data_IF_276945075397
#
_entry.id   IF_276945075397
#
_cell.length_a   1.000
_cell.length_b   1.000
_cell.length_c   1.000
_cell.angle_alpha   90.00
_cell.angle_beta   90.00
_cell.angle_gamma   90.00
#
_symmetry.space_group_name_H-M   'P 1'
#
loop_
_entity.id
_entity.type
_entity.pdbx_description
1 polymer ?
#
# COMPACT_ATOMS: atom_id res chain seq x y z
N UNK A 1 -1.49 -4.05 -37.31
CA UNK A 1 -0.41 -3.37 -36.72
C UNK A 1 0.62 -3.36 -38.28
N UNK A 2 0.23 -2.20 -38.52
CA UNK A 2 1.16 -1.57 -39.65
C UNK A 2 2.65 -1.62 -39.46
N UNK A 3 3.88 -1.84 -40.57
CA UNK A 3 5.05 -1.59 -40.59
C UNK A 3 5.39 -0.60 -40.00
N UNK A 4 4.78 0.86 -39.46
CA UNK A 4 5.03 2.24 -38.56
C UNK A 4 4.99 2.10 -37.27
N UNK A 5 4.03 0.75 -37.10
CA UNK A 5 3.78 0.41 -35.49
C UNK A 5 5.34 -0.16 -35.12
N UNK A 6 5.97 -1.01 -35.55
CA UNK A 6 6.94 -1.68 -35.43
C UNK A 6 8.41 -1.41 -35.21
N UNK A 7 8.44 0.40 -35.97
CA UNK A 7 9.34 1.45 -35.72
C UNK A 7 9.45 2.15 -34.67
N UNK A 8 8.39 2.09 -34.07
CA UNK A 8 8.31 2.83 -32.68
C UNK A 8 8.82 1.87 -31.54
N UNK A 9 9.20 0.51 -31.37
CA UNK A 9 9.30 -0.19 -30.92
C UNK A 9 11.09 -0.27 -30.40
N UNK A 10 12.06 0.47 -31.07
CA UNK A 10 13.54 -0.22 -30.32
C UNK A 10 13.73 1.18 -29.59
N UNK A 11 13.37 1.69 -29.18
CA UNK A 11 14.05 2.75 -27.34
C UNK A 11 14.54 1.53 -26.62
N UNK A 12 15.68 1.23 -27.00
CA UNK A 12 16.07 0.32 -25.97
C UNK A 12 15.76 1.32 -24.47
N UNK A 13 15.37 -0.71 -23.47
CA UNK A 13 14.72 -0.10 -22.28
C UNK A 13 15.74 1.10 -21.34
N UNK A 14 17.03 1.08 -21.89
CA UNK A 14 17.78 2.27 -21.10
C UNK A 14 17.46 3.70 -21.39
N UNK A 15 16.38 3.96 -22.27
CA UNK A 15 16.23 5.06 -23.06
C UNK A 15 14.91 6.06 -21.91
N UNK A 16 14.29 5.27 -21.18
CA UNK A 16 13.29 5.20 -21.05
C UNK A 16 12.91 5.78 -19.99
N UNK A 17 12.65 7.02 -19.56
CA UNK A 17 12.15 7.92 -18.14
C UNK A 17 12.00 7.13 -16.99
N UNK A 18 11.74 7.29 -16.02
CA UNK A 18 11.50 6.38 -14.79
C UNK A 18 10.15 6.11 -14.78
N UNK A 19 9.23 7.51 -15.03
CA UNK A 19 7.92 7.51 -15.25
C UNK A 19 7.29 6.50 -16.31
N UNK A 20 8.02 6.60 -17.55
CA UNK A 20 7.47 5.53 -18.86
C UNK A 20 8.11 4.28 -18.29
N UNK A 21 8.72 3.95 -17.97
CA UNK A 21 9.33 2.18 -17.00
C UNK A 21 8.47 2.04 -16.60
N UNK A 22 7.82 3.09 -15.18
CA UNK A 22 6.52 2.20 -14.47
C UNK A 22 5.06 2.24 -14.84
N UNK A 23 5.23 3.18 -16.33
CA UNK A 23 3.98 2.90 -16.99
C UNK A 23 3.89 2.15 -17.87
N UNK A 24 5.14 1.34 -18.55
CA UNK A 24 5.27 0.22 -19.64
C UNK A 24 5.35 -0.79 -18.93
N UNK A 25 6.16 -1.37 -18.55
CA UNK A 25 6.95 -2.13 -17.15
C UNK A 25 6.34 -2.33 -15.76
N UNK A 26 5.53 -1.31 -15.29
CA UNK A 26 5.12 -1.60 -14.44
C UNK A 26 5.69 -1.51 -12.86
N UNK A 27 6.76 -1.01 -13.14
CA UNK A 27 8.07 -0.69 -12.02
C UNK A 27 9.23 0.19 -12.44
N UNK A 28 9.79 1.32 -11.49
CA UNK A 28 11.10 1.15 -12.16
C UNK A 28 11.94 1.74 -10.52
N UNK A 29 13.45 1.90 -10.60
CA UNK A 29 14.37 1.82 -9.41
C UNK A 29 14.10 3.11 -8.94
N UNK A 30 14.36 3.42 -7.64
CA UNK A 30 14.62 5.08 -6.90
C UNK A 30 15.71 5.07 -6.28
N UNK A 31 16.76 5.71 -6.68
CA UNK A 31 18.18 5.58 -5.98
C UNK A 31 18.08 6.28 -4.21
N UNK A 32 16.73 6.99 -3.97
CA UNK A 32 16.51 7.07 -2.48
C UNK A 32 14.61 7.71 -2.89
N UNK A 33 13.97 6.88 -1.57
CA UNK A 33 12.98 7.16 -1.34
C UNK A 33 12.53 8.98 -1.42
N UNK A 34 11.25 9.04 -1.84
CA UNK A 34 11.22 10.72 -1.87
C UNK A 34 10.69 11.77 -0.68
N UNK A 35 11.80 12.40 -0.72
CA UNK A 35 11.69 13.63 1.10
C UNK A 35 10.22 13.86 0.91
N UNK A 36 9.32 13.29 1.46
CA UNK A 36 8.54 13.16 1.72
C UNK A 36 7.42 13.53 3.05
N UNK A 37 7.07 14.15 3.74
CA UNK A 37 6.85 14.09 5.35
C UNK A 37 6.14 12.22 5.69
N UNK A 38 5.19 11.90 4.63
CA UNK A 38 4.73 10.60 5.35
C UNK A 38 5.86 9.17 5.37
N UNK A 39 6.83 9.94 4.02
CA UNK A 39 8.19 8.13 4.53
C UNK A 39 8.28 8.78 5.78
N UNK A 40 8.97 10.13 6.49
CA UNK A 40 9.69 10.68 7.54
C UNK A 40 8.99 9.89 8.54
N UNK A 41 7.82 10.29 7.92
CA UNK A 41 6.61 9.58 9.43
C UNK A 41 6.92 8.03 9.82
N UNK A 42 6.65 7.39 8.76
CA UNK A 42 6.44 5.98 8.49
C UNK A 42 7.93 5.02 8.98
N UNK A 43 9.12 6.30 8.68
CA UNK A 43 10.67 5.71 9.03
C UNK A 43 10.54 5.53 10.31
N UNK A 44 10.12 7.08 11.33
CA UNK A 44 10.01 7.19 12.65
C UNK A 44 9.28 6.20 13.53
N UNK A 45 8.19 5.62 12.79
CA UNK A 45 7.15 4.91 13.25
C UNK A 45 7.66 3.47 12.85
N UNK A 46 8.39 3.09 11.92
CA UNK A 46 9.77 1.69 12.10
C UNK A 46 10.53 1.90 13.25
N UNK A 47 11.44 2.53 12.87
CA UNK A 47 12.37 3.16 14.31
C UNK A 47 11.97 3.03 15.11
N UNK A 48 10.93 3.03 15.99
CA UNK A 48 10.67 2.94 17.38
C UNK A 48 9.65 1.85 17.62
N UNK A 49 9.16 1.10 16.72
CA UNK A 49 8.01 0.12 16.98
C UNK A 49 8.35 -1.24 16.82
N UNK A 50 9.55 -1.28 15.40
CA UNK A 50 9.92 -2.59 14.55
C UNK A 50 9.98 -3.87 15.56
N UNK A 51 10.88 -3.60 16.29
CA UNK A 51 12.08 -4.60 17.82
C UNK A 51 10.52 -4.73 17.57
N UNK A 52 9.70 -4.35 19.02
CA UNK A 52 8.47 -4.59 19.44
C UNK A 52 7.67 -5.31 18.61
N UNK A 53 7.46 -5.12 17.25
CA UNK A 53 6.55 -5.76 16.59
C UNK A 53 7.38 -7.58 16.65
N UNK A 54 8.32 -7.63 15.93
CA UNK A 54 9.08 -8.70 15.71
C UNK A 54 9.42 -9.67 16.57
N UNK A 55 9.57 -8.41 18.07
CA UNK A 55 9.00 -9.87 19.39
C UNK A 55 8.25 -10.21 19.46
N UNK A 56 6.96 -9.45 19.39
CA UNK A 56 5.88 -9.90 19.70
C UNK A 56 5.44 -11.62 18.82
N UNK A 57 5.12 -11.06 17.47
CA UNK A 57 5.77 -12.04 16.38
C UNK A 57 6.13 -13.74 16.71
N UNK A 58 7.32 -13.32 17.41
CA UNK A 58 8.65 -14.10 17.62
C UNK A 58 7.87 -15.08 18.71
N UNK A 59 7.37 -14.72 19.56
CA UNK A 59 6.70 -14.90 20.88
C UNK A 59 5.08 -15.62 20.55
N UNK A 60 4.97 -15.42 19.48
CA UNK A 60 3.56 -15.97 18.70
C UNK A 60 3.83 -17.20 17.61
N UNK A 61 5.24 -17.32 17.37
CA UNK A 61 5.52 -18.59 16.57
C UNK A 61 4.90 -19.95 16.40
N UNK A 62 4.56 -20.26 17.59
CA UNK A 62 3.98 -21.70 17.75
C UNK A 62 2.44 -21.71 16.96
N UNK A 63 1.82 -20.44 16.73
CA UNK A 63 0.79 -20.07 16.55
C UNK A 63 0.62 -19.48 15.05
N UNK A 64 1.78 -19.67 14.31
CA UNK A 64 1.21 -19.06 13.47
C UNK A 64 0.75 -19.75 12.31
N UNK A 65 0.50 -21.28 12.17
CA UNK A 65 -0.43 -21.98 11.09
C UNK A 65 -1.83 -22.21 12.27
N UNK A 66 -1.73 -21.57 12.96
CA UNK A 66 -3.74 -21.58 13.75
C UNK A 66 -4.59 -20.95 12.70
N UNK A 67 -5.72 -21.63 12.53
CA UNK A 67 -7.01 -21.23 12.08
C UNK A 67 -7.32 -21.29 10.64
N UNK A 68 -8.01 -20.98 10.12
CA UNK A 68 -8.12 -21.00 8.67
C UNK A 68 -8.49 -20.49 7.34
N UNK A 69 -7.32 -19.45 7.94
CA UNK A 69 -6.86 -17.97 6.71
C UNK A 69 -5.37 -18.24 6.40
N UNK A 70 -5.02 -17.44 6.19
CA UNK A 70 -3.26 -16.92 5.85
C UNK A 70 -2.42 -17.59 7.14
N UNK A 71 -1.29 -18.32 6.90
CA UNK A 71 -0.56 -18.24 8.05
C UNK A 71 -0.32 -16.95 8.51
N UNK A 72 -0.22 -16.58 10.01
CA UNK A 72 0.17 -15.68 10.93
C UNK A 72 -1.17 -15.02 11.31
N UNK A 73 -2.35 -15.52 10.78
CA UNK A 73 -3.30 -14.35 10.94
C UNK A 73 -3.67 -14.28 12.27
N UNK A 74 -3.86 -15.25 12.99
CA UNK A 74 -3.73 -15.26 14.54
C UNK A 74 -2.80 -14.71 15.36
N UNK A 75 -1.73 -14.71 14.72
CA UNK A 75 -0.78 -14.02 15.92
C UNK A 75 -0.95 -12.29 15.23
N UNK A 76 -1.11 -12.31 14.28
CA UNK A 76 -1.14 -10.61 13.35
C UNK A 76 -2.36 -9.86 14.43
N UNK A 77 -3.58 -10.61 14.79
CA UNK A 77 -4.19 -10.54 15.87
C UNK A 77 -4.09 -10.04 17.04
N UNK A 78 -3.35 -11.27 17.83
CA UNK A 78 -2.83 -11.11 19.03
C UNK A 78 -1.85 -9.61 19.23
N UNK A 79 -1.09 -9.91 17.97
CA UNK A 79 0.00 -8.98 18.12
C UNK A 79 -0.79 -7.15 18.13
N UNK A 80 -1.70 -7.26 17.21
CA UNK A 80 -2.36 -6.17 17.21
C UNK A 80 -3.48 -5.45 18.08
N UNK A 81 -3.67 -6.35 19.12
CA UNK A 81 -4.33 -6.23 20.16
C UNK A 81 -3.52 -5.68 21.07
N UNK A 82 -2.16 -6.11 21.32
CA UNK A 82 -1.55 -6.11 22.22
C UNK A 82 -0.52 -4.74 22.07
N UNK A 83 -0.66 -4.38 20.31
CA UNK A 83 0.20 -2.85 20.25
C UNK A 83 -0.97 -1.82 20.33
N UNK A 84 -1.60 -2.52 20.38
CA UNK A 84 -3.44 -1.04 20.72
C UNK A 84 -3.07 -1.22 21.89
N UNK A 85 -3.25 -2.35 23.23
CA UNK A 85 -3.13 -1.27 24.30
C UNK A 85 -2.22 -0.60 24.68
N UNK A 86 -1.14 -0.97 24.29
CA UNK A 86 0.44 0.08 24.34
C UNK A 86 0.15 0.99 23.89
N UNK A 87 -0.67 1.75 23.59
CA UNK A 87 -1.23 3.04 22.52
C UNK A 87 -0.40 3.54 21.20
N UNK A 88 0.30 1.86 20.98
CA UNK A 88 1.36 2.46 19.63
C UNK A 88 0.50 2.63 18.29
N UNK A 89 -0.78 2.75 17.76
CA UNK A 89 -1.68 2.87 16.88
C UNK A 89 -0.96 2.07 15.69
N UNK A 90 -0.52 0.78 15.56
CA UNK A 90 -0.24 -0.57 15.00
C UNK A 90 -1.11 -1.09 15.31
N UNK A 91 -1.61 -1.58 13.63
CA UNK A 91 -2.18 -2.55 13.18
C UNK A 91 -1.23 -3.31 12.50
N UNK A 92 -1.60 -4.79 12.63
CA UNK A 92 -0.22 -6.01 12.01
C UNK A 92 -1.74 -6.51 11.50
N UNK A 93 -1.26 -7.05 10.14
CA UNK A 93 -1.87 -8.10 9.71
C UNK A 93 -1.33 -9.51 8.68
N UNK A 94 -1.86 -10.54 8.52
CA UNK A 94 -0.84 -11.37 8.02
C UNK A 94 -0.64 -10.75 6.26
N UNK A 95 0.15 -10.62 5.73
CA UNK A 95 0.33 -10.49 4.36
C UNK A 95 0.15 -11.63 2.89
N UNK A 96 0.63 -11.82 2.10
CA UNK A 96 0.67 -12.89 1.49
C UNK A 96 1.80 -13.60 1.85
N UNK A 97 1.43 -14.91 2.10
CA UNK A 97 2.95 -15.73 2.98
C UNK A 97 4.18 -16.05 2.30
N UNK A 98 5.00 -16.85 2.85
CA UNK A 98 5.89 -17.26 2.15
C UNK A 98 5.92 -18.40 1.42
N UNK A 99 6.24 -18.61 0.33
CA UNK A 99 6.66 -20.06 -0.46
C UNK A 99 7.47 -20.50 -1.16
N UNK A 100 7.79 -22.04 -0.85
CA UNK A 100 8.82 -22.44 -1.69
C UNK A 100 9.01 -21.29 -3.35
N UNK A 101 10.24 -21.46 -3.81
CA UNK A 101 10.94 -21.48 -5.12
C UNK A 101 10.41 -21.64 -6.31
N UNK A 102 10.62 -23.51 -5.91
CA UNK A 102 10.26 -24.50 -6.48
C UNK A 102 8.75 -25.39 -6.89
N UNK A 103 8.21 -25.50 -7.51
CA UNK A 103 7.04 -26.17 -8.02
C UNK A 103 7.07 -27.38 -6.81
N UNK A 104 6.01 -27.62 -5.51
CA UNK A 104 4.69 -27.37 -5.51
C UNK A 104 4.38 -25.97 -5.17
N UNK A 105 5.82 -24.92 -4.88
CA UNK A 105 5.46 -23.55 -4.40
C UNK A 105 4.09 -23.93 -3.03
N UNK A 106 4.78 -24.73 -2.10
CA UNK A 106 4.48 -25.20 -0.99
C UNK A 106 4.32 -23.51 0.05
N UNK A 107 3.97 -23.50 1.04
CA UNK A 107 3.56 -22.16 1.83
C UNK A 107 4.54 -22.80 3.14
N UNK A 108 5.53 -22.15 3.45
CA UNK A 108 6.91 -21.97 4.14
C UNK A 108 6.65 -21.59 5.82
N UNK A 109 5.79 -20.24 5.44
CA UNK A 109 5.61 -19.33 6.45
C UNK A 109 4.49 -18.22 6.25
N UNK A 110 4.63 -17.32 7.74
CA UNK A 110 3.87 -16.32 7.62
C UNK A 110 4.87 -14.89 6.86
N UNK A 111 4.24 -14.03 6.22
CA UNK A 111 4.58 -12.98 6.05
C UNK A 111 3.56 -11.41 6.81
N UNK A 112 3.97 -10.74 7.64
CA UNK A 112 3.05 -9.48 7.91
C UNK A 112 3.34 -8.27 7.41
N UNK A 113 2.51 -7.58 7.78
CA UNK A 113 2.34 -6.17 7.64
C UNK A 113 1.91 -5.63 9.04
N UNK A 114 2.63 -4.47 9.06
CA UNK A 114 2.96 -3.62 9.96
C UNK A 114 2.04 -1.91 9.45
N UNK A 115 0.84 -2.14 9.55
CA UNK A 115 -0.07 -0.31 9.43
C UNK A 115 0.36 0.18 10.53
N UNK A 116 0.18 1.69 9.88
CA UNK A 116 0.33 2.79 10.70
C UNK A 116 -0.50 3.83 10.12
N UNK A 117 -1.52 3.84 9.26
CA UNK A 117 -2.53 4.52 8.96
C UNK A 117 -3.74 5.04 10.17
N UNK A 118 -3.72 4.17 10.86
CA UNK A 118 -4.60 4.62 11.89
C UNK A 118 -3.81 5.78 12.83
N UNK A 119 -2.65 5.63 13.29
CA UNK A 119 -1.62 7.01 13.64
C UNK A 119 -1.90 7.99 12.58
N UNK A 120 -1.41 7.83 11.66
CA UNK A 120 -1.13 8.84 10.74
C UNK A 120 -2.47 9.69 10.81
N UNK A 121 -3.66 9.15 10.79
CA UNK A 121 -5.25 9.23 10.77
C UNK A 121 -5.21 10.69 11.81
N UNK A 122 -4.97 9.69 13.68
CA UNK A 122 -4.97 10.83 14.56
C UNK A 122 -4.06 12.08 14.58
N UNK A 123 -2.91 11.80 14.20
CA UNK A 123 -1.63 12.80 14.19
C UNK A 123 -2.79 13.84 13.89
N UNK A 124 -3.30 13.58 12.56
CA UNK A 124 -4.28 14.70 11.31
C UNK A 124 -5.09 15.36 12.15
N UNK A 125 -5.66 14.50 12.76
CA UNK A 125 -7.09 14.55 13.34
C UNK A 125 -6.96 15.58 15.01
N UNK A 126 -6.16 16.04 14.48
CA UNK A 126 -5.47 17.33 15.78
C UNK A 126 -6.76 18.47 16.54
N UNK A 127 -7.92 18.16 15.88
CA UNK A 127 -9.20 18.69 16.55
C UNK A 127 -9.69 18.45 17.78
N UNK A 128 -8.88 17.59 18.54
CA UNK A 128 -8.62 17.19 19.76
C UNK A 128 -10.19 16.32 20.71
N UNK A 129 -11.30 16.12 19.71
CA UNK A 129 -12.79 15.48 20.33
C UNK A 129 -12.28 14.03 19.97
N UNK A 130 -12.49 13.40 21.23
CA UNK A 130 -12.71 12.20 21.38
C UNK A 130 -13.82 11.56 21.74
N UNK A 131 -14.11 11.16 19.94
CA UNK A 131 -15.49 11.01 19.93
C UNK A 131 -14.92 10.26 17.79
N UNK A 132 -14.86 9.04 18.05
CA UNK A 132 -15.24 8.03 16.70
C UNK A 132 -15.91 8.40 15.97
N UNK A 133 -16.86 9.45 16.44
CA UNK A 133 -18.14 9.95 15.17
C UNK A 133 -18.16 11.33 15.02
N UNK A 134 -17.14 12.50 15.74
CA UNK A 134 -17.68 13.53 15.08
C UNK A 134 -16.99 14.12 13.34
N UNK A 135 -18.42 14.24 13.02
CA UNK A 135 -18.26 14.74 11.35
C UNK A 135 -17.45 15.45 11.17
N UNK A 136 -16.59 15.71 11.74
CA UNK A 136 -15.13 16.62 11.21
C UNK A 136 -14.32 16.33 10.29
N UNK A 137 -14.28 16.74 8.66
CA UNK A 137 -13.68 16.17 7.97
C UNK A 137 -11.96 16.15 8.68
N UNK A 138 -11.94 14.59 8.33
CA UNK A 138 -10.10 14.74 8.80
C UNK A 138 -9.24 15.41 7.69
N UNK A 139 -8.48 15.95 8.31
CA UNK A 139 -7.59 16.88 7.98
C UNK A 139 -6.69 16.13 6.65
N UNK A 140 -6.35 16.43 5.03
CA UNK A 140 -5.94 15.24 4.63
C UNK A 140 -4.50 15.59 5.05
N UNK A 141 -3.77 14.08 4.51
CA UNK A 141 -2.44 14.14 4.29
C UNK A 141 -1.30 15.09 3.78
N UNK A 142 -0.34 15.51 4.05
CA UNK A 142 0.63 16.30 3.68
C UNK A 142 0.61 15.72 1.37
N UNK A 143 0.49 16.54 0.73
CA UNK A 143 1.17 16.14 -0.83
C UNK A 143 2.04 15.55 -1.01
N UNK A 144 2.34 14.58 -1.98
CA UNK A 144 3.07 13.92 -2.02
C UNK A 144 3.76 15.04 -2.84
N UNK A 145 5.33 15.17 -3.11
CA UNK A 145 6.28 16.11 -4.19
C UNK A 145 5.70 16.27 -5.47
N UNK A 146 6.21 17.25 -6.20
CA UNK A 146 5.17 16.92 -7.64
C UNK A 146 5.98 15.94 -8.59
N UNK A 147 7.70 15.95 -8.09
CA UNK A 147 8.44 15.15 -8.89
C UNK A 147 7.74 13.33 -8.91
N UNK A 148 7.34 13.33 -7.21
CA UNK A 148 6.74 12.15 -6.99
C UNK A 148 5.50 12.00 -7.95
N UNK A 149 4.64 12.91 -7.62
CA UNK A 149 3.66 13.08 -8.89
C UNK A 149 3.39 12.76 -9.86
N UNK A 150 4.36 13.12 -10.69
CA UNK A 150 4.68 13.19 -12.12
C UNK A 150 5.65 12.31 -12.45
N UNK A 151 6.24 10.96 -11.88
CA UNK A 151 6.55 10.26 -11.77
C UNK A 151 5.76 8.90 -11.85
N UNK A 152 4.62 8.60 -10.97
CA UNK A 152 3.79 7.90 -10.81
C UNK A 152 2.43 8.23 -11.67
N UNK A 153 1.96 9.72 -11.84
CA UNK A 153 0.92 9.90 -12.42
C UNK A 153 1.39 10.94 -13.63
N UNK A 154 1.79 10.80 -14.54
CA UNK A 154 1.90 11.82 -16.14
C UNK A 154 0.86 12.78 -16.34
N UNK A 155 -0.11 12.17 -16.17
CA UNK A 155 -2.00 12.86 -16.38
C UNK A 155 -1.99 13.78 -14.99
N UNK A 156 -2.50 15.16 -15.40
CA UNK A 156 -2.44 16.02 -14.75
C UNK A 156 -4.09 15.61 -13.76
N UNK A 157 -5.01 15.21 -14.51
CA UNK A 157 -6.38 14.60 -13.94
C UNK A 157 -6.09 13.34 -12.80
N UNK A 158 -5.19 12.41 -12.69
CA UNK A 158 -4.68 11.92 -11.62
C UNK A 158 -4.24 12.02 -10.35
N UNK A 159 -3.41 13.43 -10.54
CA UNK A 159 -3.38 13.88 -9.60
C UNK A 159 -3.91 14.97 -8.25
N UNK A 160 -5.44 15.31 -8.78
CA UNK A 160 -6.32 15.95 -8.08
C UNK A 160 -6.94 15.61 -7.00
N UNK A 161 -6.09 15.15 -6.13
CA UNK A 161 -6.10 14.62 -4.83
C UNK A 161 -6.14 13.19 -4.37
N UNK A 162 -5.00 12.58 -4.58
CA UNK A 162 -4.80 11.11 -4.86
C UNK A 162 -5.00 10.76 -3.37
N UNK A 163 -5.24 9.74 -2.95
CA UNK A 163 -4.72 8.78 -2.10
C UNK A 163 -4.37 7.68 -1.44
N UNK A 164 -4.04 7.79 0.17
CA UNK A 164 -2.51 6.75 0.71
C UNK A 164 -3.87 5.65 0.73
N UNK A 165 -3.42 4.32 0.37
CA UNK A 165 -4.48 3.11 0.74
C UNK A 165 -3.66 2.25 1.65
N UNK A 166 -2.04 2.39 1.89
CA UNK A 166 -1.51 1.82 2.35
C UNK A 166 -0.10 2.87 2.99
N UNK A 167 0.01 2.83 4.57
CA UNK A 167 1.36 3.57 4.97
C UNK A 167 1.97 2.10 6.21
N UNK A 168 3.03 1.73 6.23
CA UNK A 168 3.58 1.27 6.89
C UNK A 168 4.83 0.17 6.64
N UNK A 169 4.73 -0.67 7.08
CA UNK A 169 5.86 -1.96 6.66
C UNK A 169 5.76 -3.17 6.48
N UNK A 170 6.41 -3.98 5.48
CA UNK A 170 6.43 -5.55 5.33
C UNK A 170 7.12 -5.91 6.88
N UNK A 171 6.65 -7.14 7.60
CA UNK A 171 7.91 -7.46 8.61
C UNK A 171 8.08 -9.47 8.14
N UNK A 172 9.29 -9.73 8.08
CA UNK A 172 9.54 -10.37 7.15
C UNK A 172 10.53 -11.42 8.63
N UNK A 173 9.88 -13.04 9.05
CA UNK A 173 10.84 -13.20 9.92
C UNK A 173 12.03 -14.18 9.28
N UNK A 174 13.13 -13.81 10.11
CA UNK A 174 14.57 -15.25 9.44
C UNK A 174 14.30 -16.02 8.76
N UNK A 175 15.30 -16.03 7.56
CA UNK A 175 15.16 -17.41 6.87
C UNK A 175 14.05 -17.43 6.40
N UNK A 176 13.13 -16.75 5.88
CA UNK A 176 12.42 -16.91 4.86
C UNK A 176 12.33 -17.54 3.14
N UNK A 177 11.63 -18.04 3.10
CA UNK A 177 11.64 -18.37 1.36
C UNK A 177 10.76 -17.17 1.22
N UNK A 178 10.93 -16.73 -0.25
CA UNK A 178 10.35 -15.27 -1.03
C UNK A 178 8.83 -15.49 -0.63
N UNK A 179 8.55 -14.17 -0.80
CA UNK A 179 6.50 -14.37 -0.74
C UNK A 179 5.73 -14.51 -2.02
N UNK A 180 5.06 -15.54 -1.71
CA UNK A 180 3.93 -15.52 -3.07
C UNK A 180 3.70 -14.77 -3.92
N UNK A 181 4.51 -14.88 -5.05
CA UNK A 181 3.71 -14.19 -6.48
C UNK A 181 2.35 -13.44 -6.48
N UNK A 182 2.21 -11.97 -6.67
CA UNK A 182 0.91 -11.63 -6.81
C UNK A 182 0.76 -10.31 -7.52
N UNK A 183 -0.41 -9.88 -7.82
CA UNK A 183 -1.01 -8.88 -7.54
C UNK A 183 -1.65 -7.75 -6.64
N UNK A 184 -1.91 -7.10 -6.20
CA UNK A 184 -2.49 -6.54 -4.97
C UNK A 184 -3.56 -6.17 -5.47
N UNK A 185 -3.94 -5.29 -6.80
CA UNK A 185 -5.35 -5.35 -7.62
C UNK A 185 -5.46 -5.72 -8.79
N UNK A 186 -6.67 -6.72 -8.30
CA UNK A 186 -7.18 -7.32 -9.62
C UNK A 186 -8.63 -7.15 -9.96
N UNK A 187 -8.84 -6.85 -11.25
CA UNK A 187 -9.79 -7.03 -11.57
C UNK A 187 -11.13 -7.86 -11.42
N UNK A 188 -12.20 -8.01 -10.59
CA UNK A 188 -13.39 -8.77 -10.62
C UNK A 188 -13.45 -9.16 -12.49
N UNK A 189 -13.84 -10.48 -12.78
CA UNK A 189 -13.67 -10.56 -13.53
C UNK A 189 -15.55 -10.69 -14.30
N UNK A 190 -16.36 -10.79 -13.06
CA UNK A 190 -17.53 -10.09 -13.43
C UNK A 190 -18.36 -8.93 -13.28
N UNK A 191 -17.31 -7.52 -13.60
CA UNK A 191 -18.09 -6.45 -14.10
C UNK A 191 -17.22 -6.26 -15.70
N UNK A 192 -18.35 -6.29 -16.18
CA UNK A 192 -18.09 -6.46 -17.75
C UNK A 192 -17.38 -5.51 -18.91
N UNK A 193 -16.75 -4.92 -17.86
CA UNK A 193 -16.03 -3.10 -18.47
C UNK A 193 -14.91 -3.47 -17.37
N UNK A 194 -14.38 -4.49 -17.62
CA UNK A 194 -13.33 -4.46 -16.46
C UNK A 194 -12.32 -3.94 -16.66
N UNK A 195 -11.62 -3.15 -15.40
CA UNK A 195 -10.74 -1.84 -14.89
C UNK A 195 -10.02 -1.61 -15.88
N UNK A 196 -10.38 -0.52 -17.12
CA UNK A 196 -9.78 -0.02 -18.26
C UNK A 196 -8.32 0.12 -17.99
N UNK A 197 -8.03 -1.09 -18.13
CA UNK A 197 -6.48 -1.34 -18.30
C UNK A 197 -5.58 0.37 -18.05
N UNK A 198 -5.06 0.97 -17.02
CA UNK A 198 -4.31 1.90 -17.48
C UNK A 198 -4.52 3.12 -16.52
N UNK A 199 -6.24 2.94 -16.61
CA UNK A 199 -7.55 4.11 -16.06
C UNK A 199 -6.94 4.17 -14.73
N UNK A 200 -6.35 5.16 -14.02
CA UNK A 200 -7.17 4.83 -11.94
C UNK A 200 -5.74 4.23 -11.58
N UNK A 201 -4.34 4.77 -12.01
CA UNK A 201 -3.23 3.90 -11.55
C UNK A 201 -3.07 3.86 -10.03
N UNK A 202 -2.23 2.52 -9.10
CA UNK A 202 -1.94 2.13 -8.10
C UNK A 202 -0.68 2.00 -7.89
N UNK A 203 -0.34 2.85 -7.07
CA UNK A 203 1.51 2.48 -6.87
C UNK A 203 1.92 2.69 -5.20
N UNK A 204 2.95 1.68 -5.69
CA UNK A 204 3.76 1.64 -4.37
C UNK A 204 5.01 2.49 -4.61
N UNK A 205 5.47 3.05 -2.94
CA UNK A 205 6.64 3.31 -3.30
C UNK A 205 7.51 2.70 -2.04
N UNK A 206 8.20 1.27 -2.25
CA UNK A 206 8.42 0.42 -1.46
C UNK A 206 10.45 0.86 -1.08
N UNK A 207 10.78 0.76 -0.21
CA UNK A 207 12.04 1.43 0.21
C UNK A 207 12.76 0.53 1.73
N UNK A 208 13.92 0.79 1.99
CA UNK A 208 14.16 -0.18 2.85
C UNK A 208 14.87 1.36 3.88
N UNK A 209 14.35 0.57 4.99
CA UNK A 209 14.39 1.51 6.19
C UNK A 209 16.08 1.82 6.40
N UNK A 210 15.84 3.50 6.78
CA UNK A 210 17.38 3.68 7.29
C UNK A 210 18.10 3.06 8.45
N UNK A 211 17.44 2.80 9.46
CA UNK A 211 17.66 1.91 10.67
C UNK A 211 18.17 0.49 10.07
N UNK A 212 17.69 -0.08 9.26
CA UNK A 212 18.22 -1.16 8.92
C UNK A 212 19.51 -1.28 7.99
N UNK A 213 20.17 0.13 7.14
CA UNK A 213 20.87 0.13 6.72
C UNK A 213 22.31 0.38 7.54
N UNK A 214 21.94 0.81 8.68
CA UNK A 214 23.55 1.32 9.59
C UNK A 214 23.97 0.11 10.16
N UNK A 215 24.66 -0.69 9.95
CA UNK A 215 25.41 -2.00 10.96
C UNK A 215 25.66 -1.02 12.60
N UNK A 216 25.92 -1.44 13.82
CA UNK A 216 25.88 -1.37 14.81
C UNK A 216 27.17 -0.15 15.22
N UNK A 217 27.88 -0.08 13.95
CA UNK A 217 29.38 0.52 14.04
C UNK A 217 29.55 2.04 13.06
N UNK A 218 28.29 2.03 12.68
CA UNK A 218 27.93 3.50 11.81
C UNK A 218 28.26 2.97 10.62
N UNK A 219 28.48 2.10 9.93
CA UNK A 219 29.10 1.63 8.60
C UNK A 219 27.94 1.56 7.64
N UNK A 220 27.97 1.66 6.66
CA UNK A 220 27.25 1.67 5.81
C UNK A 220 26.56 0.31 5.73
N UNK A 221 25.35 -0.83 5.61
CA UNK A 221 25.34 -1.69 5.56
C UNK A 221 25.56 -2.30 3.99
N UNK A 222 25.85 -3.11 3.89
CA UNK A 222 26.49 -3.43 1.88
C UNK A 222 25.16 -4.28 1.54
N UNK A 223 23.86 -4.03 2.42
CA UNK A 223 23.01 -4.38 1.78
C UNK A 223 21.87 -3.54 1.52
N UNK A 224 21.80 -2.34 0.92
CA UNK A 224 21.03 -1.39 1.13
C UNK A 224 19.87 -1.64 -0.32
N UNK A 225 19.88 -2.64 -0.83
CA UNK A 225 18.57 -2.95 -1.53
C UNK A 225 17.70 -3.48 -0.97
N UNK A 226 16.03 -2.76 -2.13
CA UNK A 226 15.09 -3.52 -1.66
C UNK A 226 15.20 -4.81 -1.91
N UNK A 227 14.46 -6.08 -1.02
CA UNK A 227 14.72 -7.96 -1.84
C UNK A 227 12.87 -7.89 -2.31
N UNK A 228 12.28 -6.21 -2.83
CA UNK A 228 11.05 -6.79 -3.93
C UNK A 228 11.44 -6.97 -5.23
N UNK A 229 10.94 -8.45 -5.30
CA UNK A 229 11.57 -8.98 -6.71
C UNK A 229 9.94 -8.88 -7.71
N UNK A 230 9.98 -8.08 -8.67
CA UNK A 230 9.15 -7.55 -9.56
C UNK A 230 9.45 -8.59 -10.91
N UNK A 231 7.81 -8.90 -11.39
CA UNK A 231 8.00 -9.35 -13.12
C UNK A 231 7.74 -8.65 -14.29
N UNK A 232 8.85 -7.72 -14.98
CA UNK A 232 8.14 -6.50 -15.88
C UNK A 232 7.15 -7.16 -16.60
N UNK A 233 6.29 -5.73 -16.86
CA UNK A 233 5.29 -5.84 -17.59
C UNK A 233 4.69 -6.84 -17.74
N UNK A 234 4.15 -8.26 -16.28
CA UNK A 234 3.44 -8.97 -15.77
C UNK A 234 1.94 -8.44 -15.29
N UNK A 235 0.73 -7.36 -16.34
CA UNK A 235 -0.02 -7.30 -16.01
C UNK A 235 -1.47 -7.93 -16.54
N UNK A 236 -1.13 -8.87 -15.26
CA UNK A 236 -1.71 -10.43 -15.69
C UNK A 236 -3.28 -10.22 -14.76
N UNK A 237 -3.73 -9.29 -13.96
CA UNK A 237 -5.24 -9.39 -13.25
C UNK A 237 -4.67 -10.66 -12.42
N UNK A 238 -3.80 -10.77 -11.83
CA UNK A 238 -3.83 -12.22 -10.66
C UNK A 238 -3.50 -13.41 -11.23
N UNK A 239 -3.21 -12.92 -12.57
CA UNK A 239 -3.23 -14.53 -12.85
C UNK A 239 -1.37 -14.80 -12.50
N UNK A 240 -1.15 -15.82 -12.45
CA UNK A 240 0.47 -16.46 -11.69
C UNK A 240 0.34 -17.90 -12.96
N UNK A 241 1.40 -17.81 -13.26
CA UNK A 241 2.15 -18.80 -14.31
C UNK A 241 4.01 -19.04 -14.08
N UNK A 242 4.13 -20.30 -14.40
CA UNK A 242 5.57 -20.26 -14.13
C UNK A 242 6.82 -19.51 -14.83
N UNK A 243 6.42 -19.07 -16.07
CA UNK A 243 7.16 -17.91 -17.00
C UNK A 243 7.25 -16.66 -16.10
N UNK A 244 6.20 -16.11 -15.18
CA UNK A 244 6.16 -15.12 -14.56
C UNK A 244 7.19 -15.35 -13.35
N UNK A 245 7.62 -16.17 -12.79
CA UNK A 245 8.64 -16.73 -11.68
C UNK A 245 10.13 -17.02 -12.14
N UNK A 246 10.27 -17.08 -13.45
CA UNK A 246 11.01 -17.37 -14.33
C UNK A 246 11.93 -15.64 -14.91
N UNK A 247 10.67 -14.46 -15.02
CA UNK A 247 11.04 -13.67 -15.53
C UNK A 247 11.01 -12.41 -14.21
N UNK A 248 11.57 -13.04 -13.12
CA UNK A 248 11.22 -12.26 -11.75
C UNK A 248 12.93 -11.44 -11.82
N UNK A 249 12.70 -9.85 -11.63
CA UNK A 249 13.73 -9.17 -11.58
C UNK A 249 14.34 -8.96 -10.19
N UNK A 250 15.56 -8.70 -9.26
CA UNK A 250 15.91 -8.30 -8.05
C UNK A 250 15.92 -6.62 -8.16
N UNK A 251 15.53 -5.12 -8.18
CA UNK A 251 16.57 -4.56 -7.91
C UNK A 251 17.30 -4.16 -7.06
N UNK A 252 18.46 -3.52 -7.75
CA UNK A 252 19.60 -3.10 -7.02
C UNK A 252 19.85 -1.65 -5.98
N UNK A 253 18.47 -0.85 -6.04
CA UNK A 253 18.37 0.26 -5.41
C UNK A 253 17.66 0.29 -3.96
N UNK A 254 17.73 0.89 -2.97
CA UNK A 254 16.89 0.72 -1.91
C UNK A 254 15.73 1.60 -1.57
N UNK A 255 15.73 1.65 -2.93
CA UNK A 255 13.53 2.19 -3.42
C UNK A 255 13.34 2.34 -4.30
N UNK A 256 12.00 1.29 -5.07
CA UNK A 256 11.37 1.04 -6.35
C UNK A 256 9.99 2.12 -6.04
N UNK A 257 9.67 2.22 -7.48
CA UNK A 257 8.13 2.45 -7.19
C UNK A 257 7.72 1.32 -8.22
N UNK A 258 6.67 0.50 -7.85
CA UNK A 258 5.60 -0.47 -8.68
C UNK A 258 4.20 -0.34 -8.79
N UNK A 259 3.66 -0.69 -10.16
CA UNK A 259 1.97 -0.30 -10.05
C UNK A 259 1.76 -1.73 -9.34
N UNK A 260 0.49 -1.55 -8.58
CA UNK A 260 -0.11 -2.35 -7.58
C UNK A 260 -0.37 -3.37 -8.88
N UNK A 261 -0.87 -3.28 -9.99
CA UNK A 261 -1.58 -4.22 -10.79
C UNK A 261 -0.39 -5.42 -11.35
N UNK A 262 0.94 -5.00 -10.92
CA UNK A 262 2.07 -5.41 -11.78
C UNK A 262 2.25 -6.90 -10.92
N UNK A 263 2.73 -7.80 -11.13
CA UNK A 263 3.10 -9.42 -10.00
C UNK A 263 4.75 -8.57 -9.97
N UNK A 264 4.62 -9.00 -8.67
CA UNK A 264 5.64 -8.62 -7.64
C UNK A 264 5.85 -9.95 -6.18
N UNK A 265 6.58 -9.76 -5.62
CA UNK A 265 6.88 -10.46 -4.20
C UNK A 265 7.82 -9.80 -3.55
N UNK A 266 7.56 -9.88 -1.86
CA UNK A 266 9.01 -9.63 -1.59
C UNK A 266 9.67 -10.60 -1.61
N UNK A 267 11.07 -10.87 -1.20
CA UNK A 267 12.33 -11.66 -2.14
C UNK A 267 12.77 -12.45 -0.41
N UNK A 268 13.52 -13.61 -0.60
CA UNK A 268 13.72 -14.10 0.25
C UNK A 268 14.74 -13.29 1.23
N UNK A 269 14.47 -14.09 2.54
CA UNK A 269 15.72 -13.47 3.92
C UNK A 269 16.49 -14.80 4.25
N UNK A 270 16.57 -16.32 3.36
CA UNK A 270 17.49 -17.07 3.81
C UNK A 270 18.85 -16.40 3.83
N UNK A 271 19.74 -17.06 4.98
CA UNK A 271 20.95 -16.20 5.40
C UNK A 271 20.81 -15.24 5.94
N UNK A 272 19.76 -14.52 6.67
CA UNK A 272 19.58 -13.18 7.20
C UNK A 272 19.82 -13.94 8.57
N UNK A 273 19.92 -13.61 9.82
CA UNK A 273 20.10 -14.09 11.24
C UNK A 273 18.86 -12.87 11.93
N UNK A 274 18.27 -12.00 11.73
CA UNK A 274 16.91 -11.46 11.85
C UNK A 274 16.22 -11.21 10.96
N UNK A 275 15.25 -10.23 12.03
CA UNK A 275 13.83 -9.89 11.20
C UNK A 275 14.05 -9.00 10.13
N UNK A 276 13.88 -8.59 8.74
CA UNK A 276 14.19 -7.26 8.05
C UNK A 276 12.24 -6.78 7.74
N UNK A 277 12.46 -5.86 7.26
CA UNK A 277 11.73 -5.29 7.00
C UNK A 277 11.72 -4.33 5.55
N UNK A 278 10.95 -4.10 4.89
CA UNK A 278 10.32 -3.06 3.57
C UNK A 278 9.34 -2.23 3.78
N UNK A 279 9.73 -0.86 4.33
CA UNK A 279 8.27 0.39 4.67
C UNK A 279 8.02 0.73 2.81
N UNK A 280 6.69 0.92 3.09
CA UNK A 280 6.11 1.19 1.70
C UNK A 280 4.86 2.25 2.06
N UNK A 281 4.56 2.37 0.72
CA UNK A 281 3.89 3.58 0.98
C UNK A 281 2.79 3.63 -0.34
N UNK A 282 0.92 3.22 0.16
CA UNK A 282 0.63 2.71 -1.76
C UNK A 282 -0.78 3.94 -1.49
N UNK A 283 -0.33 4.56 -2.89
CA UNK A 283 -1.00 5.28 -3.46
C UNK A 283 -2.08 5.01 -4.85
N UNK A 284 -3.35 5.63 -4.37
CA UNK A 284 -4.35 5.76 -5.64
C UNK A 284 -4.16 7.15 -6.34
N UNK A 285 -4.68 7.01 -7.29
CA UNK A 285 -4.92 8.42 -8.24
C UNK A 285 -6.31 8.58 -7.70
N UNK A 286 -6.83 9.92 -8.01
CA UNK A 286 -8.13 10.57 -8.00
C UNK A 286 -9.03 9.53 -9.23
N UNK A 287 -8.81 9.60 -10.41
CA UNK A 287 -9.44 8.54 -11.12
C UNK A 287 -9.39 7.25 -11.44
N UNK A 288 -8.32 6.55 -10.08
CA UNK A 288 -8.40 4.95 -9.77
C UNK A 288 -9.02 5.13 -8.32
N UNK A 289 -9.52 5.71 -7.45
CA UNK A 289 -10.39 5.82 -6.51
C UNK A 289 -11.90 5.70 -6.88
N UNK A 290 -12.37 6.66 -7.47
CA UNK A 290 -13.37 6.19 -8.36
C UNK A 290 -13.94 5.14 -9.30
N UNK A 291 -12.92 4.95 -9.82
CA UNK A 291 -12.58 3.75 -11.05
C UNK A 291 -13.17 1.94 -10.06
N UNK A 292 -12.34 2.12 -8.74
CA UNK A 292 -12.34 1.26 -7.80
C UNK A 292 -13.99 1.06 -7.71
N UNK A 293 -14.75 2.51 -7.48
CA UNK A 293 -16.28 2.78 -6.84
C UNK A 293 -15.86 2.87 -5.41
N UNK A 294 -15.00 3.40 -4.57
CA UNK A 294 -14.48 3.38 -3.57
C UNK A 294 -15.31 4.24 -2.64
N UNK A 295 -15.93 5.28 -3.76
CA UNK A 295 -17.22 6.24 -3.50
C UNK A 295 -18.61 5.45 -3.02
N UNK A 296 -18.88 3.90 -3.61
CA UNK A 296 -19.83 3.68 -3.56
C UNK A 296 -19.65 2.19 -2.95
N UNK A 297 -19.12 1.33 -2.83
CA UNK A 297 -18.44 -0.33 -3.10
C UNK A 297 -17.68 -0.61 -1.95
N UNK A 298 -16.75 0.01 -1.45
CA UNK A 298 -16.17 0.18 -0.23
C UNK A 298 -17.04 0.08 0.86
N UNK A 299 -16.66 -1.06 1.78
CA UNK A 299 -17.53 -1.11 2.92
C UNK A 299 -16.98 0.58 3.78
N UNK A 300 -17.52 1.03 4.55
CA UNK A 300 -17.20 2.07 5.21
C UNK A 300 -15.78 2.48 6.32
N UNK A 301 -15.46 0.92 6.45
CA UNK A 301 -14.69 0.30 7.44
C UNK A 301 -13.18 0.81 6.28
N UNK A 302 -13.08 0.28 5.34
CA UNK A 302 -11.96 0.29 4.51
C UNK A 302 -11.82 1.56 4.40
N UNK A 303 -12.78 2.80 4.43
CA UNK A 303 -12.43 4.20 4.07
C UNK A 303 -11.43 4.66 5.75
N UNK A 304 -11.79 3.95 6.68
CA UNK A 304 -11.12 4.32 8.04
C UNK A 304 -9.75 3.99 8.01
N UNK A 305 -8.90 3.00 6.96
CA UNK A 305 -7.58 2.83 6.57
C UNK A 305 -7.30 3.67 5.54
N UNK A 306 -7.70 4.67 5.07
CA UNK A 306 -7.64 5.73 3.77
C UNK A 306 -7.28 6.79 4.28
N UNK A 307 -6.22 7.91 3.86
CA UNK A 307 -5.92 9.23 3.72
C UNK A 307 -6.05 9.81 2.74
N UNK A 308 -6.97 10.93 2.76
CA UNK A 308 -6.84 11.90 1.48
C UNK A 308 -5.72 12.50 1.17
N UNK A 309 -5.22 12.71 0.29
CA UNK A 309 -3.58 13.71 0.45
C UNK A 309 -4.47 15.09 -0.29
N UNK A 310 -3.76 16.44 0.55
CA UNK A 310 -3.70 17.88 0.52
C UNK A 310 -3.76 17.82 -1.18
N UNK A 311 -4.49 18.46 -1.77
CA UNK A 311 -4.79 19.41 -3.00
C UNK A 311 -3.37 20.18 -3.17
N UNK A 312 -3.40 20.59 -4.75
CA UNK A 312 -2.65 22.12 -4.60
C UNK A 312 -3.41 23.08 -4.44
N UNK A 313 -4.21 23.48 -4.74
CA UNK A 313 -5.43 24.63 -4.53
C UNK A 313 -5.49 24.88 -2.72
N UNK A 314 -5.60 23.52 -1.89
CA UNK A 314 -5.76 23.88 -0.84
C UNK A 314 -4.04 24.44 0.03
N UNK A 315 -3.22 24.10 -0.75
CA UNK A 315 -1.67 24.35 -0.22
C UNK A 315 -1.87 25.92 -0.43
N UNK A 316 -2.27 26.35 -1.65
CA UNK A 316 -2.02 27.95 -2.26
C UNK A 316 -2.89 28.58 -1.41
N UNK A 317 -4.05 28.29 -1.29
CA UNK A 317 -5.48 29.27 -0.47
C UNK A 317 -5.02 29.89 0.66
N UNK A 318 -4.33 29.42 1.12
CA UNK A 318 -3.46 29.68 2.89
C UNK A 318 -5.23 29.38 3.88
N UNK A 319 -6.05 29.06 3.43
CA UNK A 319 -7.74 29.34 3.85
C UNK A 319 -8.06 27.57 3.18
N UNK A 320 -8.43 26.69 4.55
CA UNK A 320 -9.05 25.74 3.52
C UNK A 320 -10.36 25.84 4.09
N UNK A 321 -10.99 25.61 2.65
CA UNK A 321 -12.16 25.35 2.03
C UNK A 321 -12.64 24.05 1.53
N UNK A 322 -13.02 23.16 2.63
CA UNK A 322 -13.66 22.20 2.06
C UNK A 322 -15.06 22.44 0.85
N UNK A 323 -14.36 21.25 0.02
CA UNK A 323 -15.54 21.09 -1.28
C UNK A 323 -16.78 20.90 -0.56
N UNK A 324 -17.82 21.84 -0.75
CA UNK A 324 -19.08 21.04 -0.46
C UNK A 324 -19.67 19.97 -0.35
N UNK A 325 -19.34 19.80 -2.03
CA UNK A 325 -19.48 18.46 -2.78
C UNK A 325 -19.43 17.01 -2.56
N UNK A 326 -18.36 16.78 -1.10
CA UNK A 326 -18.63 15.72 -0.81
C UNK A 326 -19.06 14.79 0.69
N UNK A 327 -19.79 16.32 0.71
CA UNK A 327 -21.16 16.31 1.89
C UNK A 327 -22.60 15.14 1.36
N UNK A 328 -22.51 14.75 -0.05
CA UNK A 328 -23.86 13.92 -0.49
C UNK A 328 -24.48 13.32 0.32
N UNK A 329 -25.23 13.82 1.50
CA UNK A 329 -26.35 13.72 1.79
C UNK A 329 -27.54 14.10 0.74
N UNK A 330 -28.23 13.05 0.17
CA UNK A 330 -29.33 13.41 -0.66
C UNK A 330 -30.73 13.43 0.40
N UNK A 331 -30.97 14.53 0.71
CA UNK A 331 -31.93 14.85 1.78
C UNK A 331 -33.25 15.11 0.80
N UNK A 332 -33.49 14.10 0.20
CA UNK A 332 -35.04 13.67 0.22
C UNK A 332 -35.37 13.68 1.09
N UNK A 333 -36.26 14.96 1.93
CA UNK A 333 -37.36 15.39 0.96
C UNK A 333 -38.50 14.28 1.10
N UNK A 334 -39.29 13.56 1.70
CA UNK A 334 -40.74 13.05 1.52
C UNK A 334 -41.49 13.27 2.79
N UNK A 335 -42.09 14.21 3.03
CA UNK A 335 -43.01 15.01 4.15
C UNK A 335 -44.34 13.02 3.83
N UNK A 336 -44.24 12.96 5.65
CA UNK A 336 -45.16 12.38 5.66
C UNK A 336 -46.32 12.84 7.12
N UNK A 337 -47.04 13.95 6.81
CA UNK A 337 -47.69 14.22 8.39
C UNK A 337 -49.04 13.16 8.84
N UNK A 338 -48.46 12.87 10.41
CA UNK A 338 -49.51 12.22 11.46
C UNK A 338 -51.29 11.77 10.42
N UNK A 339 -50.83 10.25 11.69
CA UNK A 339 -52.01 9.48 12.35
C UNK A 339 -51.78 8.86 13.54
N UNK A 340 -52.54 9.13 14.78
CA UNK A 340 -52.63 8.45 15.23
C UNK A 340 -53.23 6.93 15.11
N UNK A 341 -53.48 6.20 15.58
CA UNK A 341 -54.62 5.34 16.46
C UNK A 341 -53.98 3.81 16.61
N UNK A 342 -54.15 3.38 17.91
CA UNK A 342 -54.46 2.02 18.95
C UNK A 342 -54.71 0.86 17.78
N UNK A 343 -54.11 -0.17 18.74
CA UNK A 343 -54.58 -1.77 19.60
C UNK A 343 -54.31 -3.01 18.90
N UNK A 344 -54.24 -4.12 19.97
CA UNK A 344 -54.34 -5.18 20.17
C UNK A 344 -53.96 -5.64 18.49
N UNK A 345 -52.86 -7.28 18.59
CA UNK A 345 -53.52 -8.23 19.76
C UNK A 345 -51.77 -8.72 20.06
#
# INVERSE_FOLDING_TARGET
>A
MTPAELTLFQMTESELTPSERLQRCGWCELHVPPHWELVSFCEAMHSRWAGRVAELLAELEPRWFDGSGRPGTVAAYIASKTLKSEGAGIYVRAAHPSKCRWEPYEVTGPRFYASVIGEAWRQHDSGGAEGVHSASPVRPVPRAPESTLKLLWPEVADRAGPWVTELGWTVVPPHSDPQALHADITSDPAVPDGHPRRVGRYHHIAWKPAAASANSRGECATEIAVTTEVAPAAFTNGEVGPEHYAALETPSTPAIAFDSECLHRGGSTLGTAGWTATCTVQLCSARGWAALGCDGRCEPRVLEFTLRMATAEQLTAGEWVVPAEDLGGSGAGDDVESTRASGHA
#
